data_IF_926796190776
#
_entry.id   IF_926796190776
#
_cell.length_a   1.000
_cell.length_b   1.000
_cell.length_c   1.000
_cell.angle_alpha   90.00
_cell.angle_beta   90.00
_cell.angle_gamma   90.00
#
_symmetry.space_group_name_H-M   'P 1'
#
loop_
_entity.id
_entity.type
_entity.pdbx_description
1 polymer ?
2 non-polymer ?
3 non-polymer ?
4 water ?
#
# COMPACT_ATOMS: atom_id res chain seq x y z
N UNK A 3 -13.11 21.43 20.13
CA UNK A 3 -13.08 19.97 19.96
C UNK A 3 -14.23 19.48 19.08
N UNK A 4 -13.94 18.66 18.07
CA UNK A 4 -14.96 18.36 17.08
C UNK A 4 -16.07 17.51 17.69
N UNK A 5 -17.26 17.60 17.09
CA UNK A 5 -18.43 16.93 17.66
C UNK A 5 -18.25 15.43 17.85
N UNK A 6 -17.73 14.66 16.87
CA UNK A 6 -17.62 13.22 17.09
C UNK A 6 -16.53 12.84 18.05
N UNK A 7 -15.61 13.77 18.35
CA UNK A 7 -14.37 13.39 19.00
C UNK A 7 -14.64 12.76 20.36
N UNK A 8 -14.09 11.57 20.53
CA UNK A 8 -14.26 10.80 21.75
C UNK A 8 -13.23 9.69 21.73
N UNK A 9 -12.43 9.59 22.78
CA UNK A 9 -11.38 8.59 22.86
C UNK A 9 -10.49 8.63 21.63
N UNK A 10 -10.27 9.82 21.09
CA UNK A 10 -9.51 9.99 19.86
C UNK A 10 -8.41 11.01 20.12
N UNK A 11 -7.20 10.51 20.32
CA UNK A 11 -6.11 11.33 20.79
C UNK A 11 -5.42 12.02 19.63
N UNK A 12 -4.75 13.13 19.95
CA UNK A 12 -4.11 13.93 18.91
C UNK A 12 -3.04 13.12 18.19
N UNK A 13 -2.30 12.29 18.94
CA UNK A 13 -1.26 11.46 18.33
C UNK A 13 -1.85 10.40 17.42
N UNK A 14 -3.02 9.85 17.77
CA UNK A 14 -3.71 8.95 16.86
C UNK A 14 -4.13 9.69 15.60
N UNK A 15 -4.73 10.86 15.77
CA UNK A 15 -5.07 11.72 14.64
C UNK A 15 -3.84 12.02 13.78
N UNK A 16 -2.72 12.38 14.40
CA UNK A 16 -1.53 12.69 13.61
C UNK A 16 -1.00 11.45 12.91
N UNK A 17 -1.05 10.29 13.58
CA UNK A 17 -0.58 9.07 12.96
C UNK A 17 -1.40 8.69 11.73
N UNK A 18 -2.71 8.89 11.80
CA UNK A 18 -3.56 8.64 10.64
C UNK A 18 -3.16 9.56 9.50
N UNK A 19 -2.82 10.81 9.81
CA UNK A 19 -2.43 11.73 8.76
C UNK A 19 -1.12 11.29 8.11
N UNK A 20 -0.16 10.81 8.90
CA UNK A 20 1.05 10.29 8.27
C UNK A 20 0.75 9.04 7.48
N UNK A 21 -0.11 8.17 8.01
CA UNK A 21 -0.43 6.95 7.28
C UNK A 21 -1.13 7.28 5.96
N UNK A 22 -2.01 8.29 5.97
CA UNK A 22 -2.65 8.73 4.73
C UNK A 22 -1.61 9.06 3.68
N UNK A 23 -0.61 9.85 4.08
CA UNK A 23 0.44 10.20 3.14
C UNK A 23 1.17 8.95 2.67
N UNK A 24 1.46 8.04 3.59
CA UNK A 24 2.14 6.82 3.21
C UNK A 24 1.29 5.99 2.24
N UNK A 25 -0.02 5.89 2.51
CA UNK A 25 -0.89 5.17 1.58
C UNK A 25 -0.89 5.83 0.22
N UNK A 26 -0.93 7.16 0.21
CA UNK A 26 -0.86 7.90 -1.04
C UNK A 26 0.47 7.67 -1.74
N UNK A 27 1.56 7.66 -0.97
CA UNK A 27 2.86 7.34 -1.55
C UNK A 27 2.86 5.94 -2.15
N UNK A 28 2.29 4.96 -1.45
CA UNK A 28 2.23 3.62 -2.02
C UNK A 28 1.40 3.62 -3.29
N UNK A 29 0.27 4.33 -3.27
CA UNK A 29 -0.55 4.45 -4.46
C UNK A 29 0.26 5.02 -5.61
N UNK A 30 1.07 6.03 -5.31
CA UNK A 30 1.92 6.65 -6.32
C UNK A 30 2.96 5.67 -6.84
N UNK A 31 3.61 4.92 -5.95
CA UNK A 31 4.60 3.93 -6.36
C UNK A 31 3.99 2.90 -7.30
N UNK A 32 2.86 2.33 -6.91
CA UNK A 32 2.19 1.35 -7.76
C UNK A 32 1.79 1.95 -9.09
N UNK A 33 1.31 3.19 -9.06
CA UNK A 33 0.99 3.90 -10.29
C UNK A 33 2.22 4.02 -11.17
N UNK A 34 3.35 4.41 -10.57
CA UNK A 34 4.60 4.44 -11.31
C UNK A 34 4.96 3.06 -11.84
N UNK A 35 4.83 2.05 -10.99
CA UNK A 35 5.14 0.70 -11.44
C UNK A 35 4.25 0.29 -12.59
N UNK A 36 2.95 0.60 -12.48
CA UNK A 36 2.01 0.21 -13.52
C UNK A 36 2.43 0.76 -14.87
N UNK A 37 2.69 2.06 -14.93
CA UNK A 37 3.03 2.63 -16.21
C UNK A 37 4.46 2.33 -16.61
N UNK A 38 5.30 1.95 -15.65
CA UNK A 38 6.59 1.40 -16.02
C UNK A 38 6.41 0.15 -16.87
N UNK A 39 5.53 -0.76 -16.44
CA UNK A 39 5.35 -1.98 -17.20
C UNK A 39 4.53 -1.77 -18.45
N UNK A 40 3.93 -0.59 -18.59
CA UNK A 40 3.29 -0.18 -19.83
C UNK A 40 4.28 0.47 -20.79
N UNK A 41 5.52 0.70 -20.38
CA UNK A 41 6.51 1.19 -21.33
C UNK A 41 6.65 0.19 -22.47
N UNK A 42 6.84 0.71 -23.68
CA UNK A 42 6.96 -0.15 -24.84
C UNK A 42 8.15 -1.09 -24.74
N UNK A 43 9.19 -0.68 -24.02
CA UNK A 43 10.36 -1.52 -23.82
C UNK A 43 10.24 -2.34 -22.56
N UNK A 44 9.06 -2.35 -21.94
CA UNK A 44 8.78 -3.26 -20.84
C UNK A 44 7.60 -4.12 -21.27
N UNK A 45 6.46 -3.47 -21.50
CA UNK A 45 5.32 -4.08 -22.17
C UNK A 45 4.88 -5.38 -21.50
N UNK A 46 4.68 -5.32 -20.19
CA UNK A 46 4.10 -6.46 -19.51
C UNK A 46 2.72 -6.06 -19.02
N UNK A 47 1.65 -6.39 -19.75
CA UNK A 47 0.33 -5.86 -19.39
C UNK A 47 -0.25 -6.45 -18.13
N UNK A 48 0.10 -7.69 -17.78
CA UNK A 48 -0.33 -8.21 -16.50
C UNK A 48 0.22 -7.39 -15.36
N UNK A 49 1.52 -7.08 -15.41
CA UNK A 49 2.13 -6.24 -14.38
C UNK A 49 1.52 -4.85 -14.37
N UNK A 50 1.21 -4.31 -15.54
CA UNK A 50 0.57 -3.01 -15.62
C UNK A 50 -0.78 -3.03 -14.93
N UNK A 51 -1.62 -4.00 -15.30
CA UNK A 51 -2.92 -4.16 -14.68
C UNK A 51 -2.77 -4.42 -13.19
N UNK A 52 -1.86 -5.33 -12.82
CA UNK A 52 -1.68 -5.69 -11.42
C UNK A 52 -1.32 -4.47 -10.57
N UNK A 53 -0.34 -3.68 -11.01
CA UNK A 53 0.06 -2.54 -10.20
C UNK A 53 -0.96 -1.42 -10.27
N UNK A 54 -1.68 -1.29 -11.38
CA UNK A 54 -2.75 -0.31 -11.43
C UNK A 54 -3.81 -0.64 -10.38
N UNK A 55 -4.22 -1.90 -10.31
CA UNK A 55 -5.14 -2.32 -9.26
C UNK A 55 -4.53 -2.10 -7.88
N UNK A 56 -3.27 -2.48 -7.70
CA UNK A 56 -2.59 -2.21 -6.43
C UNK A 56 -2.64 -0.73 -6.11
N UNK A 57 -2.34 0.11 -7.11
CA UNK A 57 -2.40 1.55 -6.92
C UNK A 57 -3.78 1.98 -6.46
N UNK A 58 -4.82 1.50 -7.14
CA UNK A 58 -6.17 1.89 -6.75
C UNK A 58 -6.48 1.43 -5.33
N UNK A 59 -5.97 0.25 -4.95
CA UNK A 59 -6.16 -0.23 -3.58
C UNK A 59 -5.57 0.74 -2.58
N UNK A 60 -4.34 1.20 -2.84
CA UNK A 60 -3.70 2.12 -1.92
C UNK A 60 -4.44 3.45 -1.88
N UNK A 61 -4.92 3.92 -3.02
CA UNK A 61 -5.81 5.07 -3.01
C UNK A 61 -6.98 4.82 -2.08
N UNK A 62 -7.63 3.66 -2.21
CA UNK A 62 -8.72 3.33 -1.30
C UNK A 62 -8.24 3.31 0.13
N UNK A 63 -7.03 2.78 0.37
CA UNK A 63 -6.49 2.76 1.73
C UNK A 63 -6.36 4.16 2.28
N UNK A 64 -5.81 5.07 1.48
CA UNK A 64 -5.66 6.45 1.90
C UNK A 64 -7.00 7.08 2.19
N UNK A 65 -7.95 6.92 1.27
CA UNK A 65 -9.25 7.56 1.41
C UNK A 65 -10.03 6.99 2.58
N UNK A 66 -9.96 5.67 2.76
CA UNK A 66 -10.57 5.07 3.93
C UNK A 66 -9.98 5.66 5.21
N UNK A 67 -8.68 5.97 5.21
CA UNK A 67 -8.10 6.65 6.35
C UNK A 67 -8.61 8.08 6.48
N UNK A 68 -8.69 8.81 5.36
CA UNK A 68 -9.26 10.16 5.42
C UNK A 68 -10.69 10.10 5.91
N UNK A 69 -11.47 9.16 5.37
CA UNK A 69 -12.83 8.97 5.84
C UNK A 69 -12.83 8.70 7.33
N UNK A 70 -11.96 7.79 7.77
CA UNK A 70 -11.93 7.43 9.18
C UNK A 70 -11.49 8.60 10.03
N UNK A 71 -10.49 9.35 9.57
CA UNK A 71 -10.06 10.56 10.25
C UNK A 71 -11.27 11.43 10.55
N UNK A 72 -12.09 11.67 9.52
CA UNK A 72 -13.27 12.50 9.70
C UNK A 72 -14.28 11.83 10.62
N UNK A 73 -14.43 10.51 10.51
CA UNK A 73 -15.39 9.81 11.35
C UNK A 73 -15.11 10.07 12.82
N UNK A 74 -13.84 10.01 13.20
CA UNK A 74 -13.41 10.20 14.58
C UNK A 74 -13.36 11.66 14.98
N UNK A 75 -13.53 12.57 14.03
CA UNK A 75 -13.45 13.99 14.30
C UNK A 75 -12.05 14.54 14.21
N UNK A 76 -11.11 13.77 13.68
CA UNK A 76 -9.80 14.30 13.35
C UNK A 76 -9.87 15.19 12.14
N UNK A 77 -8.79 15.90 11.91
CA UNK A 77 -8.71 16.79 10.76
C UNK A 77 -7.62 16.26 9.86
N UNK A 78 -8.01 15.92 8.63
CA UNK A 78 -7.07 15.49 7.62
C UNK A 78 -6.10 16.62 7.34
N UNK A 79 -4.82 16.36 7.49
CA UNK A 79 -3.78 17.29 7.08
C UNK A 79 -2.95 16.58 6.03
N UNK A 80 -3.04 17.05 4.79
CA UNK A 80 -2.34 16.41 3.70
C UNK A 80 -0.93 16.97 3.58
N UNK A 81 -0.02 16.12 3.13
CA UNK A 81 1.34 16.55 2.85
C UNK A 81 1.66 16.22 1.41
N UNK A 82 2.75 16.80 0.91
CA UNK A 82 3.29 16.35 -0.36
C UNK A 82 3.38 14.83 -0.34
N UNK A 83 2.88 14.18 -1.37
CA UNK A 83 3.21 12.78 -1.56
C UNK A 83 4.45 12.77 -2.44
N UNK A 84 5.51 12.17 -1.92
CA UNK A 84 6.78 12.19 -2.62
C UNK A 84 6.71 11.30 -3.86
N UNK A 85 7.47 11.67 -4.88
CA UNK A 85 7.59 10.80 -6.03
C UNK A 85 8.21 9.48 -5.56
N UNK A 86 7.86 8.36 -6.19
CA UNK A 86 8.45 7.09 -5.78
C UNK A 86 9.97 7.13 -5.91
N UNK A 87 10.63 6.26 -5.15
CA UNK A 87 12.08 6.34 -5.01
C UNK A 87 12.82 5.90 -6.28
N UNK A 88 12.14 5.22 -7.20
CA UNK A 88 12.69 4.93 -8.52
C UNK A 88 11.76 5.44 -9.61
N UNK A 89 12.34 5.73 -10.78
CA UNK A 89 11.55 6.02 -11.97
C UNK A 89 11.34 4.77 -12.81
N UNK A 90 12.29 3.85 -12.76
CA UNK A 90 12.25 2.58 -13.48
C UNK A 90 12.33 1.46 -12.46
N UNK A 91 11.59 0.37 -12.71
CA UNK A 91 11.45 -0.66 -11.68
C UNK A 91 12.10 -1.98 -12.07
N UNK A 92 12.99 -1.98 -13.05
CA UNK A 92 13.75 -3.18 -13.35
C UNK A 92 12.87 -4.24 -13.98
N UNK A 93 13.05 -5.48 -13.54
CA UNK A 93 12.26 -6.59 -14.05
C UNK A 93 10.98 -6.75 -13.24
N UNK A 94 10.10 -7.62 -13.73
CA UNK A 94 8.93 -7.97 -12.96
C UNK A 94 9.32 -8.43 -11.57
N UNK A 95 10.36 -9.26 -11.48
CA UNK A 95 10.87 -9.67 -10.18
C UNK A 95 11.30 -8.46 -9.35
N UNK A 96 12.04 -7.52 -9.96
CA UNK A 96 12.47 -6.34 -9.21
C UNK A 96 11.28 -5.55 -8.71
N UNK A 97 10.31 -5.29 -9.59
CA UNK A 97 9.15 -4.53 -9.16
C UNK A 97 8.40 -5.27 -8.06
N UNK A 98 8.23 -6.58 -8.21
CA UNK A 98 7.54 -7.33 -7.17
C UNK A 98 8.31 -7.28 -5.86
N UNK A 99 9.63 -7.39 -5.93
CA UNK A 99 10.47 -7.22 -4.75
C UNK A 99 10.28 -5.84 -4.14
N UNK A 100 10.27 -4.81 -4.99
CA UNK A 100 10.09 -3.45 -4.50
C UNK A 100 8.71 -3.29 -3.90
N UNK A 101 7.72 -3.94 -4.50
CA UNK A 101 6.37 -3.93 -3.96
C UNK A 101 6.31 -4.60 -2.59
N UNK A 102 6.97 -5.75 -2.44
CA UNK A 102 7.04 -6.40 -1.14
C UNK A 102 7.63 -5.46 -0.11
N UNK A 103 8.81 -4.91 -0.40
CA UNK A 103 9.43 -3.94 0.49
C UNK A 103 8.47 -2.80 0.81
N UNK A 104 7.80 -2.26 -0.21
CA UNK A 104 6.82 -1.20 0.00
C UNK A 104 5.71 -1.65 0.94
N UNK A 105 5.10 -2.80 0.66
CA UNK A 105 3.99 -3.27 1.48
C UNK A 105 4.43 -3.56 2.90
N UNK A 106 5.66 -4.05 3.06
CA UNK A 106 6.16 -4.30 4.41
C UNK A 106 6.40 -3.00 5.15
N UNK A 107 6.84 -1.96 4.44
CA UNK A 107 6.99 -0.66 5.08
C UNK A 107 5.64 -0.07 5.43
N UNK A 108 4.66 -0.19 4.53
CA UNK A 108 3.31 0.24 4.88
C UNK A 108 2.81 -0.56 6.07
N UNK A 109 3.01 -1.88 6.02
CA UNK A 109 2.58 -2.73 7.12
C UNK A 109 3.23 -2.31 8.43
N UNK A 110 4.54 -2.07 8.42
CA UNK A 110 5.18 -1.64 9.66
C UNK A 110 4.58 -0.33 10.15
N UNK A 111 4.34 0.62 9.23
CA UNK A 111 3.73 1.88 9.62
C UNK A 111 2.34 1.66 10.19
N UNK A 112 1.59 0.72 9.61
CA UNK A 112 0.28 0.37 10.15
C UNK A 112 0.40 -0.24 11.54
N UNK A 113 1.36 -1.15 11.72
CA UNK A 113 1.59 -1.72 13.04
C UNK A 113 2.03 -0.64 14.03
N UNK A 114 2.87 0.29 13.58
CA UNK A 114 3.22 1.43 14.42
C UNK A 114 1.99 2.26 14.74
N UNK A 115 1.14 2.47 13.74
CA UNK A 115 -0.11 3.19 13.97
C UNK A 115 -1.00 2.45 14.96
N UNK A 116 -1.07 1.12 14.86
CA UNK A 116 -1.83 0.33 15.82
C UNK A 116 -1.31 0.53 17.24
N UNK A 117 0.02 0.49 17.41
CA UNK A 117 0.63 0.77 18.70
C UNK A 117 0.22 2.13 19.24
N UNK A 118 0.11 3.12 18.36
CA UNK A 118 -0.33 4.43 18.83
C UNK A 118 -1.75 4.34 19.35
N UNK A 119 -2.66 3.75 18.56
CA UNK A 119 -4.02 3.60 19.03
C UNK A 119 -4.09 2.69 20.25
N UNK A 120 -3.24 1.67 20.29
CA UNK A 120 -3.18 0.78 21.43
C UNK A 120 -2.78 1.54 22.69
N UNK A 121 -1.67 2.26 22.63
CA UNK A 121 -1.21 2.97 23.81
C UNK A 121 -2.21 4.05 24.23
N UNK A 122 -2.96 4.60 23.29
CA UNK A 122 -3.99 5.58 23.63
C UNK A 122 -5.31 4.95 24.01
N UNK A 123 -5.37 3.62 24.12
CA UNK A 123 -6.62 2.96 24.44
C UNK A 123 -7.71 3.20 23.42
N UNK A 124 -7.33 3.45 22.16
CA UNK A 124 -8.29 3.69 21.09
C UNK A 124 -8.76 2.33 20.57
N UNK A 125 -9.71 1.76 21.29
CA UNK A 125 -10.18 0.42 20.98
C UNK A 125 -10.79 0.36 19.58
N UNK A 126 -11.60 1.34 19.22
CA UNK A 126 -12.22 1.30 17.90
C UNK A 126 -11.17 1.42 16.81
N UNK A 127 -10.22 2.34 16.98
CA UNK A 127 -9.22 2.54 15.94
C UNK A 127 -8.40 1.27 15.72
N UNK A 128 -8.02 0.62 16.81
CA UNK A 128 -7.28 -0.63 16.72
C UNK A 128 -8.04 -1.64 15.89
N UNK A 129 -9.32 -1.84 16.21
CA UNK A 129 -10.08 -2.80 15.43
C UNK A 129 -10.25 -2.35 13.99
N UNK A 130 -10.38 -1.04 13.76
CA UNK A 130 -10.44 -0.54 12.40
C UNK A 130 -9.16 -0.88 11.64
N UNK A 131 -8.00 -0.60 12.24
CA UNK A 131 -6.73 -0.98 11.63
C UNK A 131 -6.66 -2.48 11.39
N UNK A 132 -7.02 -3.28 12.40
CA UNK A 132 -6.93 -4.72 12.25
C UNK A 132 -7.81 -5.20 11.11
N UNK A 133 -9.09 -4.84 11.17
CA UNK A 133 -10.06 -5.38 10.22
C UNK A 133 -9.82 -4.86 8.82
N UNK A 134 -9.49 -3.58 8.70
CA UNK A 134 -9.46 -2.93 7.40
C UNK A 134 -8.08 -2.81 6.79
N UNK A 135 -7.02 -3.02 7.56
CA UNK A 135 -5.70 -2.79 6.99
C UNK A 135 -4.75 -3.95 7.25
N UNK A 136 -4.64 -4.36 8.52
CA UNK A 136 -3.62 -5.35 8.86
C UNK A 136 -3.87 -6.67 8.15
N UNK A 137 -5.14 -7.11 8.10
CA UNK A 137 -5.46 -8.35 7.41
C UNK A 137 -5.08 -8.27 5.93
N UNK A 138 -5.48 -7.19 5.26
CA UNK A 138 -5.17 -7.05 3.84
C UNK A 138 -3.68 -6.98 3.61
N UNK A 139 -2.96 -6.26 4.48
CA UNK A 139 -1.51 -6.20 4.37
C UNK A 139 -0.91 -7.59 4.43
N UNK A 140 -1.38 -8.40 5.36
CA UNK A 140 -0.85 -9.75 5.49
C UNK A 140 -1.17 -10.57 4.25
N UNK A 141 -2.40 -10.46 3.74
CA UNK A 141 -2.75 -11.12 2.49
C UNK A 141 -1.88 -10.61 1.35
N UNK A 142 -1.77 -9.29 1.23
CA UNK A 142 -0.98 -8.71 0.14
C UNK A 142 0.46 -9.18 0.22
N UNK A 143 1.05 -9.13 1.42
CA UNK A 143 2.45 -9.47 1.59
C UNK A 143 2.69 -10.94 1.24
N UNK A 144 1.83 -11.83 1.73
CA UNK A 144 1.92 -13.23 1.33
C UNK A 144 1.78 -13.36 -0.17
N UNK A 145 0.83 -12.63 -0.76
CA UNK A 145 0.58 -12.77 -2.18
C UNK A 145 1.78 -12.29 -2.99
N UNK A 146 2.36 -11.15 -2.61
CA UNK A 146 3.54 -10.64 -3.31
C UNK A 146 4.73 -11.57 -3.13
N UNK A 147 4.90 -12.11 -1.92
CA UNK A 147 5.97 -13.09 -1.70
C UNK A 147 5.82 -14.27 -2.65
N UNK A 148 4.59 -14.78 -2.77
CA UNK A 148 4.31 -15.86 -3.72
C UNK A 148 4.73 -15.46 -5.12
N UNK A 149 4.33 -14.25 -5.54
CA UNK A 149 4.71 -13.76 -6.86
C UNK A 149 6.22 -13.71 -7.00
N UNK A 150 6.92 -13.18 -5.98
CA UNK A 150 8.37 -13.10 -6.05
C UNK A 150 8.96 -14.49 -6.20
N UNK A 151 8.45 -15.45 -5.44
CA UNK A 151 8.95 -16.82 -5.58
C UNK A 151 8.75 -17.31 -7.00
N UNK A 152 7.57 -17.06 -7.57
CA UNK A 152 7.29 -17.58 -8.89
C UNK A 152 8.09 -16.84 -9.95
N UNK A 153 8.28 -15.54 -9.76
CA UNK A 153 9.10 -14.79 -10.70
C UNK A 153 10.54 -15.27 -10.64
N UNK A 154 11.01 -15.66 -9.45
CA UNK A 154 12.32 -16.30 -9.37
C UNK A 154 12.28 -17.66 -10.04
N UNK A 155 11.19 -18.40 -9.81
CA UNK A 155 11.07 -19.74 -10.37
C UNK A 155 11.14 -19.71 -11.88
N UNK A 156 10.38 -18.80 -12.51
CA UNK A 156 10.23 -18.82 -13.96
C UNK A 156 11.42 -18.21 -14.68
N UNK A 157 12.16 -17.34 -14.01
CA UNK A 157 13.33 -16.75 -14.63
C UNK A 157 12.96 -15.64 -15.59
N UNK A 158 14.01 -15.05 -16.14
CA UNK A 158 13.83 -13.94 -17.04
C UNK A 158 13.26 -14.42 -18.36
N UNK A 159 12.92 -13.46 -19.21
CA UNK A 159 12.54 -13.81 -20.57
C UNK A 159 11.16 -14.43 -20.61
N UNK A 160 11.07 -15.60 -21.25
CA UNK A 160 9.78 -16.26 -21.42
C UNK A 160 9.11 -16.51 -20.08
N UNK A 161 9.90 -16.86 -19.07
CA UNK A 161 9.32 -17.09 -17.76
C UNK A 161 8.58 -15.87 -17.25
N UNK A 162 9.23 -14.71 -17.30
CA UNK A 162 8.58 -13.47 -16.88
C UNK A 162 7.36 -13.20 -17.74
N UNK A 163 7.47 -13.47 -19.03
CA UNK A 163 6.33 -13.33 -19.92
C UNK A 163 5.18 -14.24 -19.49
N UNK A 164 5.48 -15.52 -19.25
CA UNK A 164 4.44 -16.46 -18.83
C UNK A 164 3.86 -16.06 -17.49
N UNK A 165 4.70 -15.62 -16.55
CA UNK A 165 4.17 -15.18 -15.26
C UNK A 165 3.18 -14.05 -15.46
N UNK A 166 3.54 -13.09 -16.31
CA UNK A 166 2.66 -11.97 -16.61
C UNK A 166 1.30 -12.44 -17.09
N UNK A 167 1.27 -13.52 -17.88
CA UNK A 167 0.02 -14.01 -18.45
C UNK A 167 -0.74 -14.89 -17.48
N UNK A 168 -0.04 -15.71 -16.70
CA UNK A 168 -0.67 -16.78 -15.94
C UNK A 168 -0.86 -16.45 -14.47
N UNK A 169 0.01 -15.67 -13.87
CA UNK A 169 -0.17 -15.33 -12.46
C UNK A 169 -0.91 -14.02 -12.26
N UNK A 170 -1.06 -13.20 -13.30
CA UNK A 170 -1.72 -11.90 -13.21
C UNK A 170 -2.79 -11.78 -14.31
N UNK A 171 -3.87 -12.55 -14.18
CA UNK A 171 -5.06 -12.37 -15.03
C UNK A 171 -4.81 -12.45 -16.55
X LIG B 1 -2.22 0.50 1.75
X LIG C 1 -10.23 -6.96 17.01
X LIG D 1 -1.04 -3.06 -0.76
X LIG E 1 -1.15 -1.54 0.93
X LIG E 1 -0.99 -0.94 1.97
#
# INVERSE_FOLDING_TARGET
MAESQPRQNFKVETEAGINRQINLELYACYCYQSMSFYFDRDDVALPGFTKYFKEKSDEEREHAEKFMKYQNKRGGRIVLQDVKKPDRDEWGTGLDAMQASLSLEKNVNQALLDLHTVGDKEGDKQFMDFLESDYLEEQVEDIKKISDHITNLKRVGSGLGEYMFDKKSLD
FE FE
FE FE
FE FE
OXY O1 O2
#
